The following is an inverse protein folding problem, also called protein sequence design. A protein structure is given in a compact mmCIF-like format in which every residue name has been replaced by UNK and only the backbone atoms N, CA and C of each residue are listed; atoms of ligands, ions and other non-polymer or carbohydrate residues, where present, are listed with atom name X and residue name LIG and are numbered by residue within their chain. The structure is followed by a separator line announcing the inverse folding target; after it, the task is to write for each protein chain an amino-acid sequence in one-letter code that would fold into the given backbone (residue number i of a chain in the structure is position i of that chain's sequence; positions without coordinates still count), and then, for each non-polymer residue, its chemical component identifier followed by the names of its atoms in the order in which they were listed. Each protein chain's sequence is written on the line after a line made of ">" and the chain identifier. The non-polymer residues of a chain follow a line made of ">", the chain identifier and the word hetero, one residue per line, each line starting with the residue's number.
data_IF_753644308285
#
_entry.id   IF_753644308285
#
_cell.length_a   1.000
_cell.length_b   1.000
_cell.length_c   1.000
_cell.angle_alpha   90.00
_cell.angle_beta   90.00
_cell.angle_gamma   90.00
#
_symmetry.space_group_name_H-M   'P 1'
#
loop_
_entity.id
_entity.type
_entity.pdbx_description
1 polymer ?
#
# COMPACT_ATOMS: atom_id res chain seq x y z
N UNK A 1 -7.74 -16.74 11.77
CA UNK A 1 -6.45 -16.99 10.48
C UNK A 1 -7.07 -16.42 9.54
N UNK A 2 -7.03 -15.24 8.60
CA UNK A 2 -8.08 -14.80 7.74
C UNK A 2 -7.24 -13.87 6.59
N UNK A 3 -6.86 -14.56 5.08
CA UNK A 3 -5.99 -13.82 4.50
C UNK A 3 -5.84 -12.77 4.21
N UNK A 4 -5.21 -11.87 4.06
CA UNK A 4 -5.18 -10.24 4.29
C UNK A 4 -5.27 -10.07 3.07
N UNK A 5 -5.17 -8.74 1.65
CA UNK A 5 -3.89 -8.05 1.05
C UNK A 5 -3.68 -6.61 2.24
N UNK A 6 -2.21 -6.85 2.22
CA UNK A 6 -1.33 -5.48 2.51
C UNK A 6 -1.11 -4.68 0.92
N UNK A 7 -0.97 -3.28 1.55
CA UNK A 7 -0.72 -2.24 0.42
C UNK A 7 0.41 -1.52 1.46
N UNK A 8 1.34 -1.80 1.39
CA UNK A 8 2.13 -0.68 1.65
C UNK A 8 2.55 0.27 0.61
N UNK A 9 2.80 1.78 0.95
CA UNK A 9 3.13 2.48 0.35
C UNK A 9 4.26 3.70 1.01
N UNK A 10 5.37 3.40 0.38
CA UNK A 10 6.63 4.69 0.85
C UNK A 10 6.59 6.15 -0.19
N UNK A 11 6.04 6.96 0.86
CA UNK A 11 5.84 8.44 0.21
C UNK A 11 7.02 9.19 0.89
N UNK A 12 7.46 9.80 0.15
CA UNK A 12 9.16 10.65 0.02
C UNK A 12 8.27 11.86 0.15
N UNK A 13 8.34 12.63 1.38
CA UNK A 13 7.22 13.32 1.45
C UNK A 13 8.20 14.61 2.13
N UNK A 14 9.69 14.99 1.52
CA UNK A 14 10.61 15.68 1.42
C UNK A 14 11.59 15.14 2.85
N UNK A 15 11.20 15.23 3.93
CA UNK A 15 11.55 14.77 5.02
C UNK A 15 12.54 13.32 5.40
N UNK A 16 12.28 12.55 4.18
CA UNK A 16 12.51 10.95 4.30
C UNK A 16 11.15 9.93 3.53
N UNK A 17 11.21 8.95 3.90
CA UNK A 17 10.71 7.81 3.18
C UNK A 17 9.41 7.24 4.82
N UNK A 18 8.85 6.99 4.77
CA UNK A 18 7.64 7.29 5.95
C UNK A 18 6.72 5.77 5.33
N UNK A 19 7.02 4.75 5.71
CA UNK A 19 6.31 3.42 5.73
C UNK A 19 5.14 4.04 6.15
N UNK A 20 4.02 3.63 5.70
CA UNK A 20 2.64 3.98 5.66
C UNK A 20 1.67 2.64 5.07
N UNK A 21 0.53 2.21 5.88
CA UNK A 21 0.21 1.07 5.02
C UNK A 21 -1.19 1.94 4.51
N UNK A 22 -1.47 2.01 3.52
CA UNK A 22 -2.30 2.44 2.70
C UNK A 22 -3.48 1.34 2.64
N UNK A 23 -3.68 0.28 2.90
CA UNK A 23 -4.94 -0.36 2.74
C UNK A 23 -4.75 -1.92 3.42
N UNK A 24 -5.24 -2.43 3.79
CA UNK A 24 -5.57 -3.37 4.21
C UNK A 24 -7.04 -4.59 4.75
N UNK A 25 -7.45 -5.60 3.62
CA UNK A 25 -8.38 -6.08 3.60
C UNK A 25 -8.14 -7.53 2.70
N UNK A 26 -9.68 -8.34 2.47
CA UNK A 26 -9.61 -9.09 1.83
C UNK A 26 -9.73 -9.04 0.53
N UNK A 27 -9.97 -8.07 -0.17
CA UNK A 27 -10.11 -7.54 -1.33
C UNK A 27 -9.19 -7.12 -2.17
N UNK A 28 -8.40 -8.16 -3.46
CA UNK A 28 -7.61 -7.80 -4.42
C UNK A 28 -7.61 -6.53 -5.16
N UNK A 29 -8.94 -6.17 -5.06
CA UNK A 29 -9.57 -5.10 -6.06
C UNK A 29 -9.33 -3.60 -5.36
N UNK A 30 -9.24 -3.81 -3.76
CA UNK A 30 -8.82 -2.74 -3.05
C UNK A 30 -7.68 -2.52 -2.74
N UNK A 31 -6.79 -3.16 -2.65
CA UNK A 31 -5.00 -3.25 -2.52
C UNK A 31 -4.82 -2.53 -4.15
N UNK A 32 -5.38 -3.01 -5.30
CA UNK A 32 -5.12 -2.66 -6.72
C UNK A 32 -5.09 -1.26 -6.46
N UNK A 33 -6.49 -0.29 -6.49
CA UNK A 33 -7.01 0.39 -6.04
C UNK A 33 -5.84 1.50 -5.24
N UNK A 34 -5.61 0.83 -3.94
CA UNK A 34 -4.67 1.35 -2.81
C UNK A 34 -3.94 2.04 -3.70
N UNK A 35 -3.00 0.78 -4.23
CA UNK A 35 -1.46 0.64 -5.01
C UNK A 35 -1.84 2.16 -6.15
N UNK A 36 -2.88 2.04 -6.84
CA UNK A 36 -3.07 3.34 -7.93
C UNK A 36 -2.76 4.83 -7.48
N UNK A 37 -3.66 4.82 -6.25
CA UNK A 37 -3.88 6.23 -5.53
C UNK A 37 -2.22 6.47 -5.23
N UNK A 38 -1.68 4.94 -4.31
CA UNK A 38 -0.40 5.92 -3.88
C UNK A 38 0.46 6.12 -5.25
N UNK A 39 0.25 5.67 -5.91
CA UNK A 39 1.28 5.86 -6.86
C UNK A 39 0.89 7.75 -7.39
N UNK A 40 -0.73 7.96 -7.62
CA UNK A 40 -0.75 9.01 -8.29
C UNK A 40 -0.68 10.25 -6.75
N UNK A 41 0.03 9.38 -5.63
CA UNK A 41 0.23 10.67 -4.63
C UNK A 41 1.48 10.78 -4.90
N UNK A 42 2.26 10.28 -5.65
CA UNK A 42 3.74 10.45 -5.42
C UNK A 42 5.03 10.16 -4.66
N UNK A 43 4.10 8.50 -4.41
CA UNK A 43 4.68 7.28 -3.55
C UNK A 43 5.85 6.90 -4.31
N UNK A 44 6.85 6.72 -3.85
CA UNK A 44 7.97 6.07 -4.86
C UNK A 44 8.33 5.00 -4.95
N UNK A 45 7.77 4.11 -3.85
CA UNK A 45 7.81 2.54 -3.65
C UNK A 45 6.61 2.00 -3.60
N UNK A 46 5.91 1.19 -3.76
CA UNK A 46 4.42 0.36 -3.37
C UNK A 46 5.01 -1.46 -3.25
N UNK A 47 4.66 -1.90 -2.21
CA UNK A 47 4.80 -2.98 -2.00
C UNK A 47 2.97 -3.74 -1.43
N UNK A 48 2.81 -4.56 -2.37
CA UNK A 48 1.70 -5.58 -2.21
C UNK A 48 2.06 -6.54 -1.58
N UNK A 49 1.56 -7.51 -0.65
CA UNK A 49 1.27 -8.35 0.54
C UNK A 49 0.11 -8.92 0.51
N UNK A 50 0.58 -10.32 0.27
CA UNK A 50 -0.90 -11.56 0.81
C UNK A 50 -0.13 -12.12 1.80
N UNK A 51 -1.00 -11.88 3.44
CA UNK A 51 -0.59 -12.37 4.20
C UNK A 51 -1.89 -13.26 5.26
N UNK A 52 -0.85 -14.08 5.67
CA UNK A 52 -2.43 -15.03 6.23
C UNK A 52 -2.58 -16.08 7.46
#
# INVERSE_FOLDING_TARGET
>A
MGWKWEVLAWANLGDGYRDYVQYEGNSIIGALRAAWDAKRNGVGCIRLVWRG
#
